data_IF_322891383464
#
_entry.id   IF_322891383464
#
_cell.length_a   1.000
_cell.length_b   1.000
_cell.length_c   1.000
_cell.angle_alpha   90.00
_cell.angle_beta   90.00
_cell.angle_gamma   90.00
#
_symmetry.space_group_name_H-M   'P 1'
#
loop_
_entity.id
_entity.type
_entity.pdbx_description
1 polymer ?
#
# COMPACT_ATOMS: atom_id res chain seq x y z
N UNK A 1 8.36 -7.75 22.78
CA UNK A 1 8.78 -6.96 21.21
C UNK A 1 8.17 -5.68 20.45
N UNK A 2 8.70 -4.68 20.52
CA UNK A 2 7.67 -3.68 20.11
C UNK A 2 7.23 -3.86 18.25
N UNK A 3 6.48 -3.85 18.38
CA UNK A 3 5.84 -3.83 16.96
C UNK A 3 4.87 -2.43 16.22
N UNK A 4 5.06 -2.49 15.07
CA UNK A 4 4.60 -1.56 14.17
C UNK A 4 3.87 -1.69 13.27
N UNK A 5 2.53 -1.83 13.00
CA UNK A 5 1.57 -1.78 12.27
C UNK A 5 1.44 -0.08 11.52
N UNK A 6 1.59 -0.48 10.02
CA UNK A 6 1.63 0.66 8.98
C UNK A 6 0.42 0.01 7.58
N UNK A 7 -0.48 0.95 7.89
CA UNK A 7 -1.57 0.46 6.85
C UNK A 7 -1.45 1.29 5.88
N UNK A 8 -1.45 0.73 4.60
CA UNK A 8 -1.62 1.32 3.24
C UNK A 8 -3.02 2.27 3.21
N UNK A 9 -3.28 3.43 3.62
CA UNK A 9 -4.52 3.79 3.75
C UNK A 9 -5.15 4.18 2.10
N UNK A 10 -4.66 4.47 1.22
CA UNK A 10 -4.35 5.05 -0.37
C UNK A 10 -5.12 3.48 -0.74
N UNK A 11 -4.64 2.25 -0.86
CA UNK A 11 -4.93 1.12 -1.41
C UNK A 11 -6.72 0.71 -0.69
N UNK A 12 -6.30 1.50 0.44
CA UNK A 12 -7.62 0.63 1.74
C UNK A 12 -9.20 1.40 1.44
N UNK A 13 -8.71 2.96 0.76
CA UNK A 13 -9.14 3.50 0.09
C UNK A 13 -9.80 3.87 -1.41
N UNK A 14 -9.30 3.05 -2.28
CA UNK A 14 -9.68 2.81 -3.34
C UNK A 14 -10.40 1.34 -3.30
N UNK A 15 -9.82 0.68 -2.55
CA UNK A 15 -10.50 -0.63 -1.99
C UNK A 15 -11.48 -0.58 -1.29
N UNK A 16 -11.87 0.19 -0.46
CA UNK A 16 -13.34 0.45 -0.24
C UNK A 16 -14.55 1.12 -1.29
N UNK A 17 -14.34 1.87 -2.26
CA UNK A 17 -14.62 2.60 -3.37
C UNK A 17 -14.92 1.26 -4.24
N UNK A 18 -14.21 0.02 -4.33
CA UNK A 18 -14.71 -0.65 -5.42
C UNK A 18 -15.47 -1.64 -5.51
N UNK A 19 -15.84 -2.08 -3.57
CA UNK A 19 -16.06 -3.28 -2.81
C UNK A 19 -17.69 -2.60 -2.38
N UNK A 20 -17.27 -1.61 -1.96
CA UNK A 20 -18.38 -0.95 -1.40
C UNK A 20 -19.75 -0.59 -2.02
N UNK A 21 -21.05 -0.94 -1.82
CA UNK A 21 -22.18 0.01 -2.44
C UNK A 21 -22.44 1.13 -2.33
N UNK A 22 -23.15 1.59 -3.23
CA UNK A 22 -23.21 3.03 -3.08
C UNK A 22 -24.03 3.60 -1.75
N UNK A 23 -23.42 3.42 -1.07
CA UNK A 23 -24.30 3.96 0.62
C UNK A 23 -23.99 5.40 0.36
N UNK A 24 -25.35 5.84 0.84
CA UNK A 24 -25.13 7.14 0.75
C UNK A 24 -26.04 8.03 2.27
N UNK A 25 -25.64 9.14 3.13
CA UNK A 25 -26.65 9.52 4.02
C UNK A 25 -28.08 9.91 3.43
N UNK A 26 -28.59 10.90 4.55
CA UNK A 26 -30.18 11.11 4.04
C UNK A 26 -29.98 12.83 3.65
N UNK A 27 -28.90 12.96 2.54
CA UNK A 27 -28.52 14.11 2.10
C UNK A 27 -28.10 14.23 1.11
N UNK A 28 -27.77 12.92 0.35
CA UNK A 28 -27.04 12.03 -0.87
C UNK A 28 -25.56 12.10 -0.89
N UNK A 29 -25.11 12.23 0.26
CA UNK A 29 -23.63 12.50 0.39
C UNK A 29 -23.18 11.04 0.36
N UNK A 30 -22.12 10.60 -0.40
CA UNK A 30 -21.06 8.98 -0.34
C UNK A 30 -20.85 8.95 0.56
N UNK A 31 -20.99 7.61 1.89
CA UNK A 31 -20.44 7.24 3.06
C UNK A 31 -19.75 5.79 2.73
N UNK A 32 -19.84 5.29 1.65
CA UNK A 32 -19.38 3.77 1.56
C UNK A 32 -17.90 3.40 2.07
N UNK A 33 -16.92 4.25 1.05
CA UNK A 33 -15.87 4.58 1.08
C UNK A 33 -15.50 4.98 2.56
N UNK A 34 -15.64 5.50 3.35
CA UNK A 34 -15.75 5.97 4.81
C UNK A 34 -16.12 4.52 6.06
N UNK A 35 -17.04 4.01 5.73
CA UNK A 35 -17.68 2.51 6.27
C UNK A 35 -16.80 1.55 5.61
N UNK A 36 -16.65 1.79 4.59
CA UNK A 36 -15.41 0.50 4.45
C UNK A 36 -14.01 0.40 5.20
N UNK A 37 -13.46 1.74 4.89
CA UNK A 37 -11.84 1.71 5.33
C UNK A 37 -11.82 1.88 6.70
N UNK A 38 -13.00 2.46 7.80
CA UNK A 38 -13.19 2.23 8.83
C UNK A 38 -13.79 0.79 9.41
N UNK A 39 -14.11 -0.42 8.93
CA UNK A 39 -14.65 -1.31 9.40
C UNK A 39 -13.35 -2.60 9.00
N UNK A 40 -12.36 -2.34 8.07
CA UNK A 40 -11.03 -2.42 7.74
C UNK A 40 -10.13 -2.18 8.83
N UNK A 41 -10.09 -1.16 9.03
CA UNK A 41 -9.25 -0.34 10.40
C UNK A 41 -9.49 -1.65 11.35
N UNK A 42 -10.79 -1.63 12.16
CA UNK A 42 -11.16 -2.21 13.10
C UNK A 42 -10.55 -3.75 13.36
N UNK A 43 -11.20 -4.45 11.87
CA UNK A 43 -10.63 -5.94 11.81
C UNK A 43 -8.96 -5.88 11.72
N UNK A 44 -8.60 -5.12 11.23
CA UNK A 44 -6.74 -5.26 11.23
C UNK A 44 -6.46 -5.09 12.43
N UNK A 45 -7.08 -3.93 12.93
CA UNK A 45 -6.64 -3.89 14.56
C UNK A 45 -6.80 -5.45 15.39
N UNK A 46 -8.16 -5.89 15.48
CA UNK A 46 -7.97 -6.78 16.18
C UNK A 46 -7.49 -8.23 15.92
N UNK A 47 -7.02 -8.16 14.60
CA UNK A 47 -6.26 -9.61 14.23
C UNK A 47 -4.64 -9.17 14.27
N UNK A 48 -4.02 -7.98 14.62
CA UNK A 48 -2.81 -7.60 14.48
C UNK A 48 -2.61 -6.24 15.36
N UNK A 49 -2.08 -6.97 16.63
CA UNK A 49 -2.13 -5.81 18.00
C UNK A 49 -1.20 -5.51 17.63
N UNK A 50 -0.63 -3.94 18.01
CA UNK A 50 0.94 -3.65 17.52
C UNK A 50 1.08 -2.49 18.85
N UNK A 51 2.52 -2.17 19.42
CA UNK A 51 2.52 -0.88 19.92
C UNK A 51 2.50 0.24 19.12
N UNK A 52 2.69 -0.18 18.11
CA UNK A 52 2.40 1.26 17.43
C UNK A 52 1.80 1.22 16.28
N UNK A 53 0.92 2.19 15.33
CA UNK A 53 0.52 2.18 14.26
C UNK A 53 -0.03 3.50 12.90
N UNK A 54 0.09 3.25 12.28
CA UNK A 54 0.02 4.47 11.29
C UNK A 54 -0.96 4.07 10.39
N UNK A 55 -1.68 5.36 9.90
CA UNK A 55 -2.41 5.03 8.42
C UNK A 55 -1.83 6.42 7.93
N UNK A 56 -1.18 5.30 6.12
CA UNK A 56 -0.35 6.00 5.61
C UNK A 56 -0.89 6.55 4.17
N UNK A 57 -1.21 8.38 4.21
CA UNK A 57 -1.94 8.32 2.61
C UNK A 57 -1.15 9.10 1.78
N UNK A 58 -1.60 8.97 0.29
CA UNK A 58 -0.81 9.95 -0.46
C UNK A 58 -1.27 11.23 -0.14
N UNK A 59 -0.52 12.29 -0.82
CA UNK A 59 -0.72 13.35 -0.61
C UNK A 59 -1.04 13.83 -2.11
N UNK A 60 -2.02 15.17 -1.95
CA UNK A 60 -2.30 15.36 -3.42
C UNK A 60 -1.00 15.92 -4.37
N UNK A 61 -0.88 15.75 -5.81
CA UNK A 61 0.05 16.56 -6.27
C UNK A 61 0.95 15.50 -7.38
N UNK A 62 1.91 16.48 -7.30
CA UNK A 62 3.03 15.73 -8.24
C UNK A 62 4.49 14.93 -7.04
N UNK A 63 4.38 13.84 -7.31
CA UNK A 63 5.73 12.90 -6.75
C UNK A 63 7.10 13.65 -7.63
N UNK A 64 8.43 12.85 -7.37
CA UNK A 64 9.54 13.25 -7.59
C UNK A 64 9.15 12.16 -9.06
N UNK A 65 8.39 11.17 -8.86
CA UNK A 65 8.62 9.66 -10.09
C UNK A 65 7.85 11.01 -11.37
N UNK A 66 7.21 11.79 -11.25
CA UNK A 66 6.75 12.95 -12.28
C UNK A 66 7.99 13.52 -12.72
N UNK A 67 8.91 14.13 -12.30
CA UNK A 67 9.83 14.87 -12.35
C UNK A 67 11.12 13.63 -13.19
N UNK A 68 11.44 12.09 -12.95
CA UNK A 68 11.72 11.13 -13.62
C UNK A 68 11.44 10.88 -14.86
N UNK A 69 9.98 11.22 -14.72
CA UNK A 69 9.21 10.39 -16.38
C UNK A 69 7.76 11.03 -16.49
N UNK A 70 7.88 11.87 -17.21
CA UNK A 70 6.20 12.78 -17.28
C UNK A 70 5.24 11.53 -17.59
N UNK A 71 5.22 10.73 -18.44
CA UNK A 71 3.91 9.57 -18.50
C UNK A 71 4.12 9.05 -17.28
N UNK A 72 4.51 8.89 -16.02
CA UNK A 72 4.40 7.97 -14.95
C UNK A 72 2.69 8.07 -14.06
N UNK A 73 2.26 6.97 -14.34
CA UNK A 73 0.94 7.19 -14.11
C UNK A 73 -0.32 7.61 -14.67
N UNK A 74 0.24 8.23 -16.09
CA UNK A 74 -0.69 9.37 -16.97
C UNK A 74 -1.96 8.46 -17.45
N UNK A 75 -1.65 7.13 -17.71
CA UNK A 75 -3.24 5.92 -17.73
C UNK A 75 -3.86 5.85 -16.66
N UNK A 76 -3.68 6.06 -15.51
CA UNK A 76 -4.90 6.14 -14.56
C UNK A 76 -5.94 7.47 -14.66
N UNK A 77 -6.89 7.06 -14.83
CA UNK A 77 -8.59 7.65 -14.40
C UNK A 77 -8.49 8.84 -13.58
N UNK A 78 -8.69 9.81 -13.45
CA UNK A 78 -9.30 11.30 -12.46
C UNK A 78 -9.59 10.76 -11.36
N UNK A 79 -9.06 10.54 -10.05
CA UNK A 79 -10.16 10.20 -9.06
C UNK A 79 -12.02 10.29 -8.95
N UNK A 80 -12.61 9.27 -9.01
CA UNK A 80 -14.09 9.87 -9.08
C UNK A 80 -14.42 11.04 -7.68
N UNK A 81 -15.59 12.11 -7.70
CA UNK A 81 -15.68 12.95 -7.20
C UNK A 81 -16.28 12.39 -6.36
N UNK A 82 -16.92 11.20 -5.90
CA UNK A 82 -17.72 10.90 -5.14
C UNK A 82 -16.98 9.95 -4.15
N UNK A 83 -15.36 9.73 -4.35
CA UNK A 83 -14.20 9.03 -3.56
C UNK A 83 -13.68 10.60 -2.93
N UNK A 84 -13.28 11.64 -3.89
CA UNK A 84 -12.36 12.37 -3.64
C UNK A 84 -13.04 13.36 -2.21
N UNK A 85 -14.34 13.33 -2.27
CA UNK A 85 -15.20 13.93 -0.85
C UNK A 85 -15.27 13.34 0.11
N UNK A 86 -15.28 11.98 0.10
CA UNK A 86 -15.12 11.66 1.16
C UNK A 86 -13.73 11.21 1.94
N UNK A 87 -12.81 12.05 1.45
CA UNK A 87 -11.21 11.63 1.81
C UNK A 87 -10.75 12.29 3.34
N UNK A 88 -11.66 13.86 3.37
CA UNK A 88 -11.62 14.55 4.24
C UNK A 88 -12.50 14.23 5.91
N UNK A 89 -13.75 14.14 5.68
CA UNK A 89 -14.09 13.20 6.36
C UNK A 89 -13.96 11.67 6.98
N UNK A 90 -12.99 10.85 6.03
CA UNK A 90 -12.33 9.85 6.37
C UNK A 90 -11.25 10.07 7.16
N UNK A 91 -11.11 10.81 6.94
CA UNK A 91 -9.09 11.15 7.67
C UNK A 91 -9.69 11.76 9.28
N UNK A 92 -10.92 12.89 9.11
CA UNK A 92 -11.34 13.24 10.68
C UNK A 92 -12.07 11.85 11.90
N UNK A 93 -12.41 10.98 10.96
CA UNK A 93 -13.27 9.67 11.57
C UNK A 93 -11.87 8.97 11.87
N UNK A 94 -11.04 8.73 11.10
CA UNK A 94 -10.05 7.76 11.76
C UNK A 94 -8.87 8.31 12.92
N UNK A 95 -8.64 9.34 12.43
CA UNK A 95 -8.13 10.25 13.81
C UNK A 95 -9.41 10.60 15.03
N UNK A 96 -10.38 10.41 14.95
CA UNK A 96 -11.37 10.23 15.96
C UNK A 96 -11.59 8.46 16.84
N UNK A 97 -11.01 8.19 16.01
CA UNK A 97 -10.83 6.73 16.17
C UNK A 97 -9.72 6.06 17.23
N UNK A 98 -8.64 7.34 17.39
CA UNK A 98 -7.54 7.29 17.81
C UNK A 98 -6.28 6.67 17.03
N UNK A 99 -6.19 6.88 15.83
CA UNK A 99 -5.49 6.46 14.56
C UNK A 99 -4.44 7.34 14.15
N UNK A 100 -3.48 7.59 14.43
CA UNK A 100 -2.20 8.46 13.84
C UNK A 100 -2.26 8.63 12.46
N UNK A 101 -2.24 9.31 11.40
CA UNK A 101 -2.23 9.61 10.05
C UNK A 101 -1.12 10.27 9.52
N UNK A 102 -0.67 10.00 8.69
CA UNK A 102 0.80 10.93 7.95
C UNK A 102 0.69 10.77 6.23
N UNK A 103 0.43 11.72 5.75
CA UNK A 103 0.44 12.18 4.67
C UNK A 103 1.95 13.18 4.33
N UNK A 104 2.48 12.95 3.43
CA UNK A 104 3.54 13.87 2.90
C UNK A 104 3.91 13.84 1.67
N UNK A 105 3.73 15.52 1.40
CA UNK A 105 4.02 15.99 -0.03
C UNK A 105 4.83 15.33 -0.58
N UNK A 106 4.87 15.74 -1.96
CA UNK A 106 6.37 15.32 -3.07
C UNK A 106 6.75 14.27 -2.78
N UNK A 107 6.08 12.79 -2.09
CA UNK A 107 6.27 11.26 -2.33
C UNK A 107 5.20 10.55 -2.35
N UNK A 108 5.09 9.44 -3.09
CA UNK A 108 4.22 8.36 -2.57
C UNK A 108 3.90 7.89 -1.07
N UNK A 109 2.63 7.38 -0.61
CA UNK A 109 2.65 7.38 0.53
C UNK A 109 3.56 5.06 0.61
N UNK A 110 4.14 4.76 -0.40
CA UNK A 110 4.61 3.65 -0.39
C UNK A 110 6.14 3.80 0.09
N UNK A 111 6.82 5.41 0.04
CA UNK A 111 7.61 5.76 -0.03
C UNK A 111 7.87 5.81 1.27
N UNK A 112 6.98 6.76 2.01
CA UNK A 112 6.80 6.68 3.60
C UNK A 112 6.90 5.60 4.32
N UNK A 113 5.56 4.57 3.76
CA UNK A 113 5.98 3.31 4.31
C UNK A 113 6.97 2.24 4.27
N UNK A 114 7.81 2.81 3.27
CA UNK A 114 9.45 2.29 3.59
C UNK A 114 10.33 2.83 4.48
N UNK A 115 9.89 4.13 4.49
CA UNK A 115 10.93 4.58 5.27
C UNK A 115 10.65 4.44 6.74
N UNK A 116 9.33 4.27 7.36
CA UNK A 116 8.85 3.71 8.52
C UNK A 116 9.47 2.28 8.77
N UNK A 117 9.25 1.81 7.87
CA UNK A 117 9.53 0.47 7.81
C UNK A 117 11.46 0.08 8.35
N UNK A 118 11.78 1.17 7.08
CA UNK A 118 13.44 0.78 7.78
C UNK A 118 13.76 1.21 8.78
N UNK A 119 13.56 2.52 9.50
CA UNK A 119 13.68 3.00 10.90
C UNK A 119 13.20 2.26 11.87
N UNK A 120 12.21 1.85 11.42
CA UNK A 120 11.51 0.46 12.56
C UNK A 120 12.40 -0.70 12.88
N UNK A 121 12.98 -1.42 11.83
CA UNK A 121 13.95 -2.28 11.70
C UNK A 121 15.19 -1.95 12.08
N UNK A 122 15.55 -0.61 12.04
CA UNK A 122 16.62 -0.63 12.81
C UNK A 122 16.86 -0.52 14.30
N UNK A 123 15.76 -0.21 14.73
CA UNK A 123 15.81 0.02 16.05
C UNK A 123 14.99 -1.44 16.67
N UNK A 124 15.37 -2.60 15.91
CA UNK A 124 14.31 -3.75 16.12
C UNK A 124 13.18 -4.15 16.30
N UNK A 125 12.17 -3.12 15.99
CA UNK A 125 10.61 -3.02 16.07
C UNK A 125 10.19 -3.73 14.76
N UNK A 126 9.29 -5.07 15.16
CA UNK A 126 9.04 -5.74 13.57
C UNK A 126 7.62 -5.13 13.33
N UNK A 127 7.66 -5.25 11.71
CA UNK A 127 6.76 -4.37 11.11
C UNK A 127 5.51 -5.19 10.35
N UNK A 128 4.85 -5.03 10.27
CA UNK A 128 3.56 -5.53 9.74
C UNK A 128 2.58 -4.09 8.31
N UNK A 129 3.27 -4.89 7.39
CA UNK A 129 2.33 -3.65 6.70
C UNK A 129 1.02 -4.35 5.66
N UNK A 130 0.09 -3.77 6.19
CA UNK A 130 -1.46 -3.91 5.64
C UNK A 130 -1.26 -3.29 4.62
N UNK A 131 -1.27 -3.83 3.15
CA UNK A 131 -1.81 -3.34 1.89
C UNK A 131 -2.13 -4.37 1.14
N UNK A 132 -2.96 -4.07 -0.23
CA UNK A 132 -3.20 -4.80 -1.59
C UNK A 132 -2.39 -4.37 -2.62
N UNK A 133 -1.44 -3.71 -2.13
CA UNK A 133 0.14 -3.39 -3.48
C UNK A 133 1.27 -4.43 -3.36
N UNK A 134 1.08 -5.16 -4.33
CA UNK A 134 2.26 -5.92 -4.62
C UNK A 134 3.88 -5.46 -4.86
N UNK A 135 3.58 -4.18 -5.31
CA UNK A 135 5.06 -3.50 -4.97
C UNK A 135 6.00 -3.28 -3.70
N UNK A 136 5.14 -3.11 -2.71
CA UNK A 136 5.59 -3.27 -1.06
C UNK A 136 6.24 -4.56 -1.28
N UNK A 137 6.09 -5.50 -1.83
CA UNK A 137 6.90 -7.07 -1.44
C UNK A 137 8.58 -6.59 -1.76
N UNK A 138 8.69 -5.85 -2.24
CA UNK A 138 9.83 -5.59 -1.92
C UNK A 138 10.99 -5.23 -0.85
N UNK A 139 9.77 -4.54 0.27
CA UNK A 139 9.99 -3.73 1.97
C UNK A 139 10.32 -5.04 2.91
N UNK A 140 9.56 -6.31 2.15
CA UNK A 140 9.44 -7.87 2.97
C UNK A 140 11.19 -8.52 3.49
N UNK A 141 10.86 -8.54 4.63
CA UNK A 141 12.97 -8.97 5.52
C UNK A 141 12.79 -9.72 6.40
N UNK A 142 13.39 -10.14 7.31
CA UNK A 142 13.28 -10.88 8.65
C UNK A 142 12.48 -10.37 9.50
N UNK A 143 12.21 -9.05 9.28
CA UNK A 143 11.46 -8.21 10.11
C UNK A 143 10.34 -7.49 10.02
N UNK A 144 9.86 -7.48 8.89
CA UNK A 144 8.85 -6.69 7.60
C UNK A 144 7.95 -7.91 6.81
N UNK A 145 6.93 -8.12 7.50
CA UNK A 145 5.95 -8.69 6.31
C UNK A 145 4.71 -8.24 5.75
N UNK A 146 4.02 -8.29 4.59
CA UNK A 146 3.12 -7.90 4.38
C UNK A 146 1.51 -8.95 4.80
N UNK A 147 0.18 -8.05 4.82
CA UNK A 147 -0.84 -8.84 5.09
C UNK A 147 -1.98 -8.24 4.32
N UNK A 148 -2.41 -9.32 3.71
CA UNK A 148 -3.30 -8.88 2.60
C UNK A 148 -5.19 -8.75 3.22
N UNK A 149 -5.30 -7.95 3.75
CA UNK A 149 -6.68 -8.47 5.01
C UNK A 149 -8.21 -9.06 4.23
N UNK A 150 -8.34 -8.77 3.09
CA UNK A 150 -9.04 -9.46 2.54
C UNK A 150 -8.86 -10.64 1.92
N UNK A 151 -8.06 -11.06 1.02
CA UNK A 151 -7.33 -12.50 0.88
C UNK A 151 -6.95 -13.09 1.96
N UNK A 152 -6.69 -12.86 3.38
CA UNK A 152 -5.89 -13.40 4.39
C UNK A 152 -4.53 -13.66 4.03
N UNK A 153 -4.23 -13.49 3.04
CA UNK A 153 -2.55 -13.49 2.64
C UNK A 153 -1.91 -12.54 3.36
N UNK A 154 -0.48 -13.61 3.62
CA UNK A 154 0.59 -13.13 4.32
C UNK A 154 1.89 -13.45 3.77
N UNK A 155 2.27 -12.29 3.93
CA UNK A 155 3.83 -12.68 2.80
C UNK A 155 4.81 -12.23 3.63
N UNK A 156 5.94 -12.83 4.11
CA UNK A 156 6.94 -13.06 4.49
C UNK A 156 7.89 -13.67 3.49
N UNK A 157 9.38 -13.72 4.01
CA UNK A 157 10.06 -13.87 2.70
C UNK A 157 9.84 -14.80 1.73
N UNK A 158 9.62 -16.40 2.89
CA UNK A 158 8.67 -17.59 2.01
C UNK A 158 7.53 -17.16 0.83
N UNK A 159 6.60 -16.78 1.70
CA UNK A 159 5.55 -16.25 1.03
C UNK A 159 5.91 -15.19 -0.37
N UNK A 160 6.69 -14.46 -0.26
CA UNK A 160 7.14 -13.32 -1.55
C UNK A 160 7.35 -14.58 -2.70
N UNK A 161 8.72 -15.35 -2.17
CA UNK A 161 9.24 -16.20 -2.61
C UNK A 161 8.30 -17.02 -3.70
N UNK A 162 7.54 -17.69 -3.30
CA UNK A 162 6.33 -18.41 -3.39
C UNK A 162 5.39 -17.74 -4.27
N UNK A 163 4.97 -16.47 -4.30
CA UNK A 163 4.18 -15.88 -4.72
C UNK A 163 4.62 -15.38 -6.20
N UNK A 164 5.99 -14.72 -6.28
CA UNK A 164 6.53 -14.06 -7.20
C UNK A 164 7.56 -14.79 -7.81
N UNK A 165 8.35 -15.88 -7.15
CA UNK A 165 9.34 -16.43 -7.87
C UNK A 165 10.63 -16.32 -7.61
N UNK A 166 10.26 -15.31 -6.75
CA UNK A 166 11.64 -14.57 -6.42
C UNK A 166 12.20 -14.11 -5.12
N UNK A 167 13.05 -14.14 -4.31
CA UNK A 167 13.12 -13.39 -3.16
C UNK A 167 12.65 -11.60 -3.07
N UNK A 168 12.53 -11.09 -1.95
CA UNK A 168 12.17 -9.72 -1.54
C UNK A 168 13.08 -8.82 -2.54
N UNK A 169 14.45 -9.23 -1.91
CA UNK A 169 15.62 -8.19 -2.95
C UNK A 169 15.65 -8.37 -4.72
N UNK A 170 15.22 -9.50 -4.80
CA UNK A 170 15.14 -9.17 -6.62
C UNK A 170 13.67 -8.80 -6.68
N UNK A 171 12.76 -8.57 -6.39
CA UNK A 171 11.42 -7.69 -6.79
C UNK A 171 11.35 -6.62 -7.38
N UNK A 172 12.59 -5.72 -7.06
CA UNK A 172 13.17 -4.36 -7.99
C UNK A 172 13.21 -4.64 -8.92
N UNK A 173 14.28 -5.60 -9.52
CA UNK A 173 14.56 -6.34 -10.87
C UNK A 173 13.47 -7.15 -11.57
N UNK A 174 12.58 -7.80 -10.43
CA UNK A 174 11.99 -8.57 -11.48
C UNK A 174 10.71 -7.26 -12.10
N UNK A 175 10.23 -6.45 -11.30
CA UNK A 175 8.82 -5.97 -11.65
C UNK A 175 9.75 -5.13 -13.08
N UNK A 176 11.28 -3.91 -12.77
CA UNK A 176 11.91 -3.48 -13.68
C UNK A 176 11.87 -4.27 -14.86
N UNK A 177 12.16 -5.40 -15.01
CA UNK A 177 12.28 -6.37 -16.20
C UNK A 177 10.40 -6.84 -17.24
N UNK A 178 9.98 -7.15 -16.21
CA UNK A 178 8.34 -6.86 -16.97
C UNK A 178 7.36 -5.60 -17.16
N UNK A 179 7.97 -5.12 -16.02
CA UNK A 179 7.24 -3.48 -15.89
C UNK A 179 5.80 -3.45 -15.29
N UNK A 180 5.26 -2.33 -14.79
CA UNK A 180 4.08 -1.97 -14.34
C UNK A 180 3.33 -1.04 -15.18
N UNK A 181 2.19 -1.83 -15.41
CA UNK A 181 1.18 -1.27 -16.10
C UNK A 181 0.15 -0.32 -15.79
N UNK A 182 0.26 -1.08 -14.71
CA UNK A 182 -0.61 0.32 -13.36
C UNK A 182 -0.07 1.86 -13.24
N UNK A 183 1.03 1.84 -13.43
CA UNK A 183 1.99 2.72 -12.87
C UNK A 183 2.51 3.18 -14.29
N UNK A 184 2.36 2.63 -15.40
CA UNK A 184 2.86 3.11 -16.77
C UNK A 184 4.07 3.08 -17.22
N UNK A 185 4.93 2.05 -16.30
CA UNK A 185 6.33 2.21 -16.28
C UNK A 185 6.51 0.74 -17.41
N UNK A 186 7.00 0.65 -18.65
CA UNK A 186 7.41 -0.58 -19.51
C UNK A 186 8.32 -0.99 -19.26
N UNK A 187 8.24 -2.29 -19.04
CA UNK A 187 9.87 -3.70 -19.37
C UNK A 187 10.16 -3.63 -20.33
N UNK A 188 10.74 -4.71 -20.63
CA UNK A 188 11.42 -5.40 -21.67
C UNK A 188 10.45 -5.64 -22.72
N UNK A 189 10.40 -5.17 -24.10
CA UNK A 189 8.98 -5.69 -24.67
C UNK A 189 8.95 -7.48 -25.09
N UNK A 190 7.75 -8.03 -25.00
CA UNK A 190 7.62 -9.73 -24.83
C UNK A 190 8.13 -10.18 -23.81
N UNK A 191 8.57 -9.56 -22.84
CA UNK A 191 9.21 -10.45 -21.73
C UNK A 191 7.87 -10.02 -20.47
N UNK A 192 7.54 -11.73 -20.19
CA UNK A 192 7.29 -11.71 -19.22
C UNK A 192 7.64 -12.19 -18.09
N UNK A 193 6.46 -12.58 -16.88
CA UNK A 193 6.75 -12.98 -16.03
C UNK A 193 8.20 -14.65 -15.95
N UNK A 194 7.66 -15.29 -16.24
CA UNK A 194 8.73 -16.55 -16.82
C UNK A 194 9.87 -16.18 -17.54
N UNK A 195 9.93 -15.25 -18.54
CA UNK A 195 11.33 -14.95 -18.72
C UNK A 195 12.10 -13.91 -17.64
N UNK A 196 11.59 -12.98 -16.95
CA UNK A 196 11.62 -12.68 -16.08
C UNK A 196 12.91 -13.47 -15.28
N UNK A 197 11.45 -14.32 -14.39
CA UNK A 197 12.19 -15.26 -13.56
C UNK A 197 13.85 -15.76 -14.03
N UNK A 198 13.65 -16.70 -15.33
CA UNK A 198 14.47 -17.63 -16.00
C UNK A 198 15.60 -16.74 -15.89
N UNK A 199 15.75 -15.50 -16.42
CA UNK A 199 17.24 -14.31 -16.67
C UNK A 199 17.42 -14.40 -15.28
N UNK A 200 16.69 -13.81 -14.01
CA UNK A 200 17.30 -13.80 -12.90
C UNK A 200 17.73 -15.10 -12.02
N UNK A 201 17.19 -15.89 -12.07
CA UNK A 201 17.48 -17.40 -11.67
C UNK A 201 19.33 -17.63 -12.83
N UNK A 202 19.42 -16.97 -13.98
CA UNK A 202 20.80 -17.68 -15.15
C UNK A 202 21.67 -16.12 -14.01
N UNK A 203 21.03 -15.51 -14.01
CA UNK A 203 22.04 -13.94 -13.93
C UNK A 203 21.96 -13.25 -13.08
N UNK A 204 21.44 -13.81 -11.78
CA UNK A 204 20.99 -12.81 -10.12
C UNK A 204 21.14 -11.64 -9.95
N UNK A 205 20.89 -10.93 -10.73
CA UNK A 205 20.57 -9.41 -10.76
C UNK A 205 20.02 -9.03 -12.20
N UNK A 206 19.32 -7.91 -12.35
CA UNK A 206 19.02 -7.01 -13.51
C UNK A 206 20.75 -6.68 -13.54
N UNK A 207 21.35 -5.99 -13.08
CA UNK A 207 22.69 -5.31 -13.51
C UNK A 207 23.86 -6.29 -14.61
N UNK A 208 23.49 -7.52 -13.93
CA UNK A 208 24.40 -8.85 -14.17
C UNK A 208 23.49 -9.27 -15.89
N UNK A 209 22.17 -9.08 -16.17
CA UNK A 209 21.13 -9.34 -17.03
C UNK A 209 21.69 -8.21 -18.17
N UNK A 210 22.09 -6.99 -17.73
CA UNK A 210 22.13 -5.63 -18.60
C UNK A 210 23.61 -6.58 -19.19
N UNK A 211 24.54 -6.57 -18.16
CA UNK A 211 26.12 -6.88 -18.71
C UNK A 211 26.40 -7.89 -19.05
N UNK A 212 25.47 -8.85 -19.16
CA UNK A 212 25.18 -10.12 -20.39
C UNK A 212 24.57 -10.33 -21.55
N UNK A 213 23.67 -9.04 -21.81
CA UNK A 213 22.67 -8.77 -22.63
C UNK A 213 23.13 -9.18 -23.77
N UNK A 214 24.28 -9.05 -24.56
CA UNK A 214 25.19 -10.04 -25.98
C UNK A 214 24.75 -11.37 -25.75
N UNK A 215 24.97 -12.04 -24.67
CA UNK A 215 24.78 -13.15 -24.57
C UNK A 215 23.38 -13.80 -24.70
N UNK A 216 22.14 -12.83 -25.02
CA UNK A 216 20.83 -13.15 -24.46
C UNK A 216 20.35 -13.04 -25.97
N UNK A 217 20.31 -14.21 -26.99
CA UNK A 217 19.81 -14.10 -28.30
C UNK A 217 18.47 -14.68 -28.08
N UNK A 218 17.85 -14.15 -29.39
CA UNK A 218 16.43 -14.48 -30.14
C UNK A 218 15.86 -13.13 -30.21
N UNK A 219 14.54 -13.00 -30.30
CA UNK A 219 13.46 -11.67 -30.30
C UNK A 219 13.91 -10.94 -28.70
N UNK A 220 13.58 -11.50 -27.67
CA UNK A 220 13.86 -11.40 -26.39
C UNK A 220 15.08 -10.51 -25.95
N UNK A 221 16.33 -10.97 -26.71
CA UNK A 221 17.43 -10.65 -26.29
C UNK A 221 17.38 -9.57 -27.03
N UNK A 222 17.13 -8.99 -28.13
CA UNK A 222 17.40 -7.91 -28.79
C UNK A 222 16.51 -6.71 -28.09
N UNK A 223 15.26 -7.24 -27.84
CA UNK A 223 14.17 -6.35 -27.11
C UNK A 223 14.42 -5.43 -25.79
N UNK A 224 15.88 -6.93 -25.04
CA UNK A 224 16.14 -6.14 -24.01
C UNK A 224 17.74 -5.01 -24.46
N UNK A 225 17.97 -5.57 -25.70
CA UNK A 225 19.18 -4.76 -25.83
C UNK A 225 18.31 -2.74 -25.97
N UNK A 226 17.22 -3.22 -26.79
CA UNK A 226 16.08 -2.09 -26.87
C UNK A 226 16.07 -1.16 -25.99
N UNK A 227 15.87 -2.04 -24.51
CA UNK A 227 15.77 -1.31 -23.46
C UNK A 227 16.97 -0.85 -22.74
N UNK A 228 18.28 -1.43 -22.42
CA UNK A 228 19.21 -1.08 -22.10
C UNK A 228 19.13 0.39 -21.42
N UNK A 229 18.92 1.37 -21.88
CA UNK A 229 19.14 2.78 -21.65
C UNK A 229 17.63 3.23 -20.84
N UNK A 230 16.56 2.35 -20.79
CA UNK A 230 15.16 2.68 -20.50
C UNK A 230 15.56 2.09 -18.72
N UNK A 231 15.66 0.58 -18.75
CA UNK A 231 16.04 0.35 -17.55
C UNK A 231 16.72 0.75 -16.11
N UNK A 232 17.42 1.23 -16.16
CA UNK A 232 17.82 2.34 -14.87
C UNK A 232 16.92 3.30 -14.69
N UNK A 233 16.16 3.82 -15.58
CA UNK A 233 15.20 4.92 -15.19
C UNK A 233 13.59 3.73 -14.81
N UNK A 234 13.05 2.73 -15.58
CA UNK A 234 11.97 1.60 -15.12
C UNK A 234 12.84 1.46 -13.29
N UNK A 235 14.18 1.06 -13.33
CA UNK A 235 14.33 0.68 -11.76
C UNK A 235 14.07 1.62 -10.62
N UNK A 236 14.72 2.75 -10.70
CA UNK A 236 14.28 4.08 -10.48
C UNK A 236 12.60 4.69 -9.45
N UNK A 237 12.04 4.62 -10.64
CA UNK A 237 10.84 4.89 -10.63
C UNK A 237 10.05 3.35 -10.10
N UNK A 238 10.13 2.03 -9.92
CA UNK A 238 9.45 0.97 -9.21
C UNK A 238 9.77 1.16 -8.08
N UNK A 239 11.94 1.41 -7.44
CA UNK A 239 12.15 1.57 -6.31
C UNK A 239 11.57 2.41 -5.32
N UNK A 240 11.01 1.77 -4.17
CA UNK A 240 10.60 2.65 -3.00
C UNK A 240 12.00 3.51 -2.50
N UNK A 241 11.56 4.99 -1.88
CA UNK A 241 12.30 5.55 -1.19
C UNK A 241 12.14 5.08 -0.14
N UNK A 242 12.93 4.51 0.54
CA UNK A 242 12.64 4.54 2.08
C UNK A 242 13.94 5.15 3.49
N UNK A 243 14.48 6.27 2.89
CA UNK A 243 15.15 7.17 3.31
C UNK A 243 14.96 8.46 3.42
N UNK A 244 13.79 8.99 3.40
CA UNK A 244 12.76 10.28 3.11
C UNK A 244 13.55 10.70 4.37
N UNK A 245 13.52 12.14 4.56
CA UNK A 245 13.40 13.24 5.96
C UNK A 245 12.34 12.97 6.66
N UNK A 246 12.04 12.12 7.85
CA UNK A 246 10.90 12.15 8.56
C UNK A 246 11.04 12.13 9.62
N UNK A 247 10.91 12.98 10.20
CA UNK A 247 10.88 13.38 12.15
C UNK A 247 10.15 11.72 12.90
N UNK A 248 10.64 10.62 13.12
CA UNK A 248 9.94 10.01 13.69
C UNK A 248 10.18 10.11 15.15
N UNK A 249 9.38 10.08 15.78
CA UNK A 249 8.70 10.14 17.42
C UNK A 249 7.43 8.63 17.40
N UNK A 250 7.98 7.67 17.73
CA UNK A 250 7.65 6.64 18.21
C UNK A 250 5.87 6.40 18.75
N UNK A 251 6.43 7.60 19.82
CA UNK A 251 5.07 8.12 21.09
C UNK A 251 4.04 8.56 20.01
N UNK A 252 4.19 9.26 18.53
CA UNK A 252 3.21 9.83 17.83
C UNK A 252 2.27 8.70 17.44
N UNK A 253 2.88 7.62 17.20
CA UNK A 253 2.22 6.39 16.68
C UNK A 253 1.54 5.42 17.52
N UNK A 254 1.29 5.78 19.04
CA UNK A 254 0.83 4.92 19.87
C UNK A 254 -0.89 5.54 19.55
N UNK A 255 -1.79 4.50 19.21
CA UNK A 255 -2.68 4.26 18.92
C UNK A 255 -3.75 5.33 20.30
N UNK A 256 -4.07 6.14 20.57
CA UNK A 256 -4.84 6.54 21.63
C UNK A 256 -6.37 6.64 21.81
N UNK A 257 -6.70 6.78 22.70
CA UNK A 257 -8.28 6.86 23.16
C UNK A 257 -9.16 7.37 22.20
N UNK A 258 -10.33 6.81 21.97
CA UNK A 258 -10.92 6.76 20.50
C UNK A 258 -12.13 8.43 21.20
N UNK A 259 -12.42 9.61 20.23
CA UNK A 259 -13.24 10.57 20.99
C UNK A 259 -14.37 9.89 20.24
N UNK A 260 -14.98 9.38 21.50
CA UNK A 260 -16.62 9.23 21.54
C UNK A 260 -17.50 9.92 20.83
N UNK A 261 -17.34 10.76 21.12
CA UNK A 261 -18.10 12.39 21.28
C UNK A 261 -17.59 12.82 19.94
N UNK A 262 -16.68 12.86 19.05
CA UNK A 262 -16.85 12.91 17.66
C UNK A 262 -17.10 11.85 16.74
N UNK A 263 -16.95 10.96 17.21
CA UNK A 263 -17.52 9.01 16.50
C UNK A 263 -19.08 9.05 16.32
N UNK A 264 -19.62 9.97 17.60
CA UNK A 264 -21.42 9.97 17.89
C UNK A 264 -21.76 10.70 16.65
N UNK A 265 -21.26 11.96 16.48
CA UNK A 265 -21.35 12.93 15.52
C UNK A 265 -21.12 12.68 13.94
N UNK A 266 -20.13 11.88 13.85
CA UNK A 266 -20.07 11.17 12.68
C UNK A 266 -21.18 10.49 12.20
N UNK A 267 -20.93 9.18 12.77
CA UNK A 267 -22.01 7.91 12.33
C UNK A 267 -23.77 8.04 12.88
N UNK A 268 -24.06 9.77 13.58
CA UNK A 268 -25.52 10.20 13.05
C UNK A 268 -25.49 11.00 11.36
N UNK A 269 -24.65 11.68 10.90
CA UNK A 269 -23.87 12.47 9.49
C UNK A 269 -24.47 11.50 8.79
N UNK A 270 -23.33 10.58 8.73
CA UNK A 270 -22.90 9.01 8.34
C UNK A 270 -23.74 8.12 7.63
N UNK A 271 -25.47 7.92 9.05
CA UNK A 271 -26.12 7.44 9.05
C UNK A 271 -25.56 5.99 9.21
N UNK A 272 -24.33 6.07 9.73
CA UNK A 272 -24.24 4.70 10.36
C UNK A 272 -24.86 4.10 11.44
N UNK A 273 -25.99 3.46 11.27
CA UNK A 273 -27.05 3.15 12.80
C UNK A 273 -26.47 2.00 13.74
N UNK A 274 -25.73 0.87 12.66
CA UNK A 274 -25.26 -0.14 13.67
C UNK A 274 -24.03 0.22 14.39
N UNK A 275 -23.40 1.59 14.49
CA UNK A 275 -22.16 1.59 14.52
C UNK A 275 -22.29 2.35 15.92
N UNK A 276 -23.50 3.25 15.52
CA UNK A 276 -24.05 4.35 17.08
C UNK A 276 -24.76 3.39 18.28
N UNK A 277 -25.29 2.22 17.56
CA UNK A 277 -25.72 1.45 18.91
C UNK A 277 -24.78 0.62 19.40
N UNK A 278 -23.38 0.39 18.93
CA UNK A 278 -22.65 -0.09 19.70
C UNK A 278 -21.40 0.74 20.49
N UNK A 279 -21.42 1.94 20.31
CA UNK A 279 -20.55 3.30 20.42
C UNK A 279 -21.70 3.51 22.06
N UNK A 280 -22.73 3.14 21.99
CA UNK A 280 -23.23 3.65 23.12
C UNK A 280 -23.24 2.68 24.05
N UNK A 281 -23.66 1.10 23.80
CA UNK A 281 -23.19 -0.14 24.63
C UNK A 281 -21.99 -0.12 24.76
N UNK A 282 -20.97 0.26 25.06
CA UNK A 282 -19.54 -0.09 25.20
C UNK A 282 -19.46 -1.74 25.01
N UNK A 283 -19.96 -2.98 24.04
CA UNK A 283 -19.44 -3.84 23.76
C UNK A 283 -18.84 -3.42 22.53
N UNK A 284 -17.40 -4.24 22.66
CA UNK A 284 -16.92 -4.36 21.25
C UNK A 284 -17.40 -5.45 20.05
N UNK A 285 -17.68 -4.52 19.10
CA UNK A 285 -18.05 -5.11 18.10
C UNK A 285 -18.10 -6.42 18.15
N UNK A 286 -18.86 -7.65 17.98
CA UNK A 286 -19.10 -8.55 17.42
C UNK A 286 -19.13 -8.55 15.73
N UNK A 287 -18.19 -9.48 15.02
CA UNK A 287 -17.71 -9.63 13.63
C UNK A 287 -19.83 -9.05 12.64
N UNK A 288 -19.86 -8.47 11.70
CA UNK A 288 -20.90 -8.39 10.69
C UNK A 288 -20.78 -9.50 10.39
N UNK A 289 -21.84 -10.42 10.03
CA UNK A 289 -21.76 -12.04 9.50
C UNK A 289 -22.14 -11.54 8.04
N UNK A 290 -21.74 -12.16 7.05
CA UNK A 290 -21.39 -12.24 5.97
C UNK A 290 -22.77 -11.59 5.50
N UNK A 291 -22.23 -10.59 4.28
CA UNK A 291 -23.43 -10.19 3.41
C UNK A 291 -23.81 -11.79 2.41
N UNK A 292 -24.87 -12.02 3.03
CA UNK A 292 -25.66 -13.21 2.26
C UNK A 292 -26.28 -12.11 1.16
N UNK A 293 -25.96 -13.13 -0.18
CA UNK A 293 -26.52 -12.79 -1.69
C UNK A 293 -27.70 -11.49 -1.53
#
# INVERSE_FOLDING_TARGET
>A
MKTLLLIDGSSYLYRAFHAMPDFRNKEGFPTGVIYGVLNMLQNTHKKYESTYSVCVFDAKGKTFRNDIFDDYKANRPKMPDDLSIQIEPLHKAINAMGWPILVKKGVEADDVIGTLAKKANEENISVTISTGDKDLAQLVNENTSLVNTMTNEHLDTDGVKAKFGVSPNLIIDYLTIIGDKADNIPGVDKVGPKTALKWLNEYNSLDNIIKNSDQITGAVGENLKNSLKWLPVAKDLISIRSELDIDVSWDQFKKISEDKSALKKMYQEFNFSSWLKNLDTNKTNAPIDEISQ
#
